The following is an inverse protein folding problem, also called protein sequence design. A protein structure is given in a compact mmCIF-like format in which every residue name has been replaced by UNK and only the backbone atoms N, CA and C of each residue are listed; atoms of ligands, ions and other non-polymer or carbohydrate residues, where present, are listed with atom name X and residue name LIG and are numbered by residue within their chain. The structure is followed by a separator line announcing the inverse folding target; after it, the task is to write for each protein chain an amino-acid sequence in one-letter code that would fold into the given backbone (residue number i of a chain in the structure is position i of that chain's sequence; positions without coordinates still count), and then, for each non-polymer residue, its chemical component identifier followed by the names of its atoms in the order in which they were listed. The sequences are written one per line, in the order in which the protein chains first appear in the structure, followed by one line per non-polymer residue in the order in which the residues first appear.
data_IF_806536054119
#
_entry.id   IF_806536054119
#
_cell.length_a   1.000
_cell.length_b   1.000
_cell.length_c   1.000
_cell.angle_alpha   90.00
_cell.angle_beta   90.00
_cell.angle_gamma   90.00
#
_symmetry.space_group_name_H-M   'P 1'
#
loop_
_entity.id
_entity.type
_entity.pdbx_description
1 polymer ?
#
# COMPACT_ATOMS: atom_id res chain seq x y z
N UNK A 1 15.42 22.30 19.50
CA UNK A 1 14.37 21.99 18.45
C UNK A 1 13.85 20.72 18.70
N UNK A 2 12.41 20.15 19.06
CA UNK A 2 11.58 19.16 18.99
C UNK A 2 10.28 19.53 18.19
N UNK A 3 9.74 18.36 17.44
CA UNK A 3 8.90 18.40 16.76
C UNK A 3 8.06 17.02 17.44
N UNK A 4 7.48 17.54 17.60
CA UNK A 4 6.07 16.48 18.24
C UNK A 4 5.69 16.06 17.34
N UNK A 5 4.27 15.26 16.89
CA UNK A 5 3.97 14.60 15.64
C UNK A 5 2.61 14.55 16.28
N UNK A 6 1.85 15.49 15.84
CA UNK A 6 0.47 15.43 15.67
C UNK A 6 -0.12 15.40 14.70
N UNK A 7 -0.49 14.52 14.08
CA UNK A 7 -1.47 14.61 12.69
C UNK A 7 -2.75 14.48 13.18
N UNK A 8 -3.18 15.60 12.89
CA UNK A 8 -4.95 15.86 12.45
C UNK A 8 -5.20 14.54 12.17
N UNK A 9 -6.65 13.90 13.02
CA UNK A 9 -7.36 13.12 12.87
C UNK A 9 -8.57 12.91 11.31
N UNK A 10 -8.67 14.57 10.97
CA UNK A 10 -9.08 14.92 10.06
C UNK A 10 -8.76 14.23 8.46
N UNK A 11 -7.89 13.80 8.19
CA UNK A 11 -7.13 13.14 6.88
C UNK A 11 -7.21 11.77 6.80
N UNK A 12 -7.71 11.23 7.88
CA UNK A 12 -8.02 9.85 7.96
C UNK A 12 -9.56 9.87 7.50
N UNK A 13 -10.41 10.70 7.73
CA UNK A 13 -12.19 10.18 7.44
C UNK A 13 -12.50 10.32 6.15
N UNK A 14 -11.67 11.20 5.70
CA UNK A 14 -11.90 11.31 3.77
C UNK A 14 -11.75 10.06 3.38
N UNK A 15 -10.80 9.65 3.16
CA UNK A 15 -10.41 8.06 2.54
C UNK A 15 -11.38 6.80 2.90
N UNK A 16 -12.27 6.52 4.03
CA UNK A 16 -13.43 5.95 3.89
C UNK A 16 -14.69 6.17 3.22
N UNK A 17 -14.70 7.44 3.15
CA UNK A 17 -16.44 7.63 2.94
C UNK A 17 -16.57 7.11 1.07
N UNK A 18 -15.62 7.19 0.36
CA UNK A 18 -15.57 6.45 -1.14
C UNK A 18 -16.19 5.31 -1.18
N UNK A 19 -15.61 4.43 -0.42
CA UNK A 19 -15.63 2.93 -0.95
C UNK A 19 -17.14 2.62 -1.17
N UNK A 20 -17.90 3.38 0.37
CA UNK A 20 -19.19 3.29 0.49
C UNK A 20 -20.30 3.68 -0.02
N UNK A 21 -20.09 5.00 -1.29
CA UNK A 21 -20.40 4.85 -2.24
C UNK A 21 -20.55 4.17 -3.44
N UNK A 22 -19.82 3.46 -3.91
CA UNK A 22 -19.34 2.53 -5.06
C UNK A 22 -20.61 1.10 -4.76
N UNK A 23 -20.99 0.75 -3.81
CA UNK A 23 -22.08 -0.10 -3.11
C UNK A 23 -23.93 0.75 -3.33
N UNK A 24 -23.70 1.80 -3.25
CA UNK A 24 -24.92 2.67 -2.79
C UNK A 24 -25.80 2.53 -4.36
N UNK A 25 -24.88 2.77 -5.55
CA UNK A 25 -25.38 3.18 -7.07
C UNK A 25 -25.87 2.05 -7.70
N UNK A 26 -25.77 0.54 -7.20
CA UNK A 26 -26.58 -0.43 -8.13
C UNK A 26 -27.80 -1.05 -8.11
N UNK A 27 -28.40 -0.10 -6.61
CA UNK A 27 -30.01 -0.53 -5.86
C UNK A 27 -30.78 0.68 -6.46
N UNK A 28 -30.41 1.41 -7.46
CA UNK A 28 -31.03 2.46 -7.35
C UNK A 28 -31.47 3.05 -8.57
N UNK A 29 -32.25 2.38 -9.70
CA UNK A 29 -32.31 2.07 -10.90
C UNK A 29 -33.34 1.70 -11.77
N UNK A 30 -34.90 1.97 -10.68
CA UNK A 30 -36.13 2.17 -10.89
C UNK A 30 -37.16 3.41 -9.88
N UNK A 31 -37.31 3.76 -10.53
CA UNK A 31 -38.24 5.27 -10.15
C UNK A 31 -38.60 6.44 -10.85
N UNK A 32 -39.28 6.82 -12.34
CA UNK A 32 -39.23 7.81 -12.76
C UNK A 32 -40.85 8.83 -12.07
N UNK A 33 -40.78 9.87 -11.59
CA UNK A 33 -42.00 10.64 -12.37
C UNK A 33 -41.77 12.42 -11.43
N UNK A 34 -41.69 12.76 -12.10
CA UNK A 34 -42.23 14.53 -12.70
C UNK A 34 -42.06 15.14 -10.99
N UNK A 35 -41.62 16.62 -11.42
CA UNK A 35 -41.71 17.62 -10.44
C UNK A 35 -40.65 18.78 -10.91
N UNK A 36 -41.37 19.96 -11.66
CA UNK A 36 -40.55 21.41 -11.28
C UNK A 36 -40.22 21.83 -10.09
N UNK A 37 -38.84 22.13 -10.52
CA UNK A 37 -38.44 23.82 -9.81
C UNK A 37 -36.53 23.84 -10.60
N UNK A 38 -36.55 24.56 -11.27
CA UNK A 38 -35.49 24.66 -11.49
C UNK A 38 -34.45 25.69 -10.78
N UNK A 39 -33.66 25.13 -9.76
CA UNK A 39 -33.14 26.00 -8.59
C UNK A 39 -32.09 26.64 -9.90
N UNK A 40 -32.12 28.02 -8.95
CA UNK A 40 -31.28 29.05 -9.55
C UNK A 40 -29.78 28.84 -9.23
N UNK A 41 -29.11 28.74 -10.61
CA UNK A 41 -27.40 28.32 -10.52
C UNK A 41 -26.94 29.48 -9.41
N UNK A 42 -26.21 29.02 -8.79
CA UNK A 42 -25.37 29.26 -7.42
C UNK A 42 -23.98 29.44 -8.52
N UNK A 43 -23.18 30.56 -8.30
CA UNK A 43 -22.09 29.74 -8.89
C UNK A 43 -21.20 29.01 -8.04
N UNK A 44 -21.13 27.71 -8.81
CA UNK A 44 -20.24 26.67 -8.20
C UNK A 44 -18.71 27.11 -7.53
N UNK A 45 -18.70 27.14 -6.30
CA UNK A 45 -17.27 27.26 -5.79
C UNK A 45 -16.19 26.32 -6.88
N UNK A 46 -15.27 26.76 -7.59
CA UNK A 46 -14.62 25.64 -8.13
C UNK A 46 -13.95 25.43 -6.98
N UNK A 47 -13.68 24.06 -6.59
CA UNK A 47 -13.41 23.56 -5.75
C UNK A 47 -12.04 22.48 -6.22
N UNK A 48 -11.30 23.07 -5.36
CA UNK A 48 -9.60 22.03 -6.22
C UNK A 48 -9.76 20.68 -5.67
N UNK A 49 -9.29 20.15 -7.19
CA UNK A 49 -9.60 19.03 -7.08
C UNK A 49 -8.90 18.04 -6.71
N UNK A 50 -7.82 17.55 -5.84
CA UNK A 50 -7.22 16.38 -5.74
C UNK A 50 -7.10 14.86 -5.71
N UNK A 51 -6.54 14.33 -6.57
CA UNK A 51 -6.58 12.66 -6.96
C UNK A 51 -5.16 12.36 -6.25
N UNK A 52 -5.55 10.76 -6.09
CA UNK A 52 -3.95 10.29 -5.85
C UNK A 52 -3.74 9.06 -6.91
N UNK A 53 -2.71 9.22 -7.37
CA UNK A 53 -2.78 8.37 -8.96
C UNK A 53 -2.53 6.82 -8.34
N UNK A 54 -2.84 6.44 -9.24
CA UNK A 54 -2.60 4.71 -9.23
C UNK A 54 -1.45 4.14 -8.91
N UNK A 55 -0.81 4.78 -9.06
CA UNK A 55 0.42 4.01 -8.74
C UNK A 55 0.90 4.38 -7.38
N UNK A 56 0.46 5.60 -6.36
CA UNK A 56 1.09 6.02 -5.37
C UNK A 56 -0.63 4.97 -4.49
N UNK A 57 -1.45 4.50 -4.64
CA UNK A 57 -2.44 3.28 -4.00
C UNK A 57 -1.59 2.07 -4.26
N UNK A 58 -1.12 1.88 -5.05
CA UNK A 58 -0.73 0.11 -5.22
C UNK A 58 0.63 0.33 -4.50
N UNK A 59 1.11 1.14 -4.62
CA UNK A 59 2.51 1.77 -3.74
C UNK A 59 1.83 1.41 -1.85
N UNK A 60 1.09 1.95 -1.67
CA UNK A 60 0.07 2.07 -0.25
C UNK A 60 -0.14 0.66 0.19
N UNK A 61 -0.87 -0.09 -1.22
CA UNK A 61 -1.01 -1.47 -0.78
C UNK A 61 0.07 -1.97 -0.35
N UNK A 62 1.10 -2.06 -1.09
CA UNK A 62 2.00 -2.69 -1.09
C UNK A 62 3.39 -3.11 0.59
N UNK A 63 2.85 -1.38 0.78
CA UNK A 63 3.93 -0.94 2.06
C UNK A 63 2.91 -1.80 3.14
N UNK A 64 1.54 -1.73 3.07
CA UNK A 64 0.67 -2.76 4.42
C UNK A 64 1.27 -4.14 4.31
N UNK A 65 1.46 -4.63 3.16
CA UNK A 65 1.58 -5.59 3.02
C UNK A 65 2.87 -6.37 3.67
N UNK A 66 4.03 -5.29 3.29
CA UNK A 66 5.23 -4.87 3.82
C UNK A 66 5.34 -5.62 5.56
N UNK A 67 4.11 -4.35 5.93
CA UNK A 67 4.29 -4.08 7.56
C UNK A 67 3.83 -5.47 8.12
N UNK A 68 3.07 -6.19 7.35
CA UNK A 68 2.38 -7.38 8.20
C UNK A 68 3.26 -8.86 7.88
N UNK A 69 4.37 -8.80 6.97
CA UNK A 69 5.71 -9.80 7.03
C UNK A 69 6.14 -10.06 8.37
N UNK A 70 6.39 -11.54 8.64
CA UNK A 70 6.68 -11.71 9.64
C UNK A 70 8.45 -10.90 9.55
N UNK A 71 9.46 -10.74 10.44
CA UNK A 71 10.63 -10.58 10.43
C UNK A 71 11.40 -11.56 9.83
N UNK A 72 11.27 -12.63 10.24
CA UNK A 72 12.34 -13.70 9.85
C UNK A 72 11.21 -14.80 9.49
N UNK A 73 11.61 -15.27 7.99
CA UNK A 73 10.77 -16.38 7.29
C UNK A 73 11.43 -17.57 7.91
N UNK A 74 10.92 -17.98 8.54
CA UNK A 74 10.84 -19.49 9.32
C UNK A 74 11.29 -20.28 8.35
N UNK A 75 10.06 -20.77 7.27
CA UNK A 75 9.90 -21.84 6.46
C UNK A 75 11.48 -22.32 5.69
N UNK A 76 11.71 -20.94 5.24
CA UNK A 76 13.16 -20.72 5.00
C UNK A 76 14.13 -20.63 5.69
N UNK A 77 14.23 -20.77 6.99
CA UNK A 77 15.12 -21.14 7.96
C UNK A 77 15.18 -22.61 8.43
N UNK A 78 13.80 -23.42 8.72
CA UNK A 78 13.48 -24.65 8.89
C UNK A 78 14.89 -25.55 7.33
N UNK A 79 14.16 -25.07 6.02
CA UNK A 79 14.07 -25.58 5.20
C UNK A 79 15.93 -25.37 5.03
N UNK A 80 16.72 -24.67 5.14
CA UNK A 80 18.06 -24.46 5.35
C UNK A 80 18.89 -25.14 6.63
N UNK A 81 18.46 -25.20 7.24
CA UNK A 81 18.67 -26.21 8.67
C UNK A 81 18.56 -27.40 8.52
N UNK A 82 17.95 -28.41 8.06
CA UNK A 82 17.29 -29.02 7.60
C UNK A 82 18.05 -29.98 6.30
N UNK A 83 18.55 -28.83 5.59
CA UNK A 83 19.77 -29.17 4.69
C UNK A 83 20.62 -29.47 5.12
N UNK A 84 21.45 -28.80 5.80
CA UNK A 84 22.92 -28.52 6.79
C UNK A 84 22.74 -29.95 7.82
N UNK A 85 21.49 -30.09 8.42
CA UNK A 85 21.72 -31.37 9.02
C UNK A 85 21.89 -32.75 8.55
N UNK A 86 21.14 -32.71 7.42
CA UNK A 86 21.52 -33.59 6.47
C UNK A 86 23.15 -33.92 5.44
N UNK A 87 23.41 -33.11 5.56
CA UNK A 87 24.46 -32.92 4.86
C UNK A 87 24.74 -32.45 3.28
N UNK A 88 22.97 -31.82 3.20
CA UNK A 88 22.96 -31.75 1.24
C UNK A 88 22.87 -30.73 1.04
N UNK A 89 23.03 -29.16 2.17
CA UNK A 89 24.03 -28.20 2.07
C UNK A 89 24.81 -27.97 1.17
N UNK A 90 24.39 -27.45 -0.21
CA UNK A 90 25.59 -27.33 -1.01
C UNK A 90 25.53 -26.14 -1.50
N UNK A 91 26.18 -24.87 -1.05
CA UNK A 91 26.04 -23.72 -1.65
C UNK A 91 26.87 -23.32 -2.53
N UNK A 92 26.42 -22.30 -3.76
CA UNK A 92 27.70 -22.38 -4.57
C UNK A 92 28.63 -21.53 -4.48
N UNK A 93 29.95 -22.00 -5.08
CA UNK A 93 30.68 -21.16 -4.49
C UNK A 93 31.27 -20.04 -5.43
N UNK A 94 30.48 -19.81 -6.42
CA UNK A 94 30.91 -18.62 -7.43
C UNK A 94 29.87 -17.40 -6.60
N UNK A 95 28.82 -17.63 -6.34
CA UNK A 95 27.64 -17.00 -5.55
C UNK A 95 28.47 -16.39 -4.30
N UNK A 96 28.79 -17.22 -3.61
CA UNK A 96 29.78 -17.29 -2.39
C UNK A 96 30.82 -15.74 -2.64
N UNK A 97 31.99 -16.32 -3.21
CA UNK A 97 32.94 -15.12 -4.08
C UNK A 97 32.06 -13.80 -4.41
N UNK A 98 31.40 -13.86 -5.23
CA UNK A 98 30.58 -12.67 -5.99
C UNK A 98 30.02 -11.99 -4.93
N UNK A 99 29.59 -12.13 -3.52
CA UNK A 99 28.98 -12.00 -2.66
C UNK A 99 30.27 -11.31 -1.54
N UNK A 100 31.27 -11.88 -1.14
CA UNK A 100 32.44 -11.28 -0.68
C UNK A 100 33.01 -10.13 -0.97
N UNK A 101 33.22 -10.05 -2.42
CA UNK A 101 33.53 -9.04 -3.47
C UNK A 101 32.72 -8.00 -3.29
N UNK A 102 31.27 -8.03 -3.30
CA UNK A 102 30.41 -6.98 -3.55
C UNK A 102 30.22 -6.29 -2.10
N UNK A 103 30.49 -7.43 -1.17
CA UNK A 103 30.35 -6.45 0.45
C UNK A 103 31.97 -5.95 0.63
N UNK A 104 32.70 -6.49 -0.07
CA UNK A 104 34.00 -5.39 0.06
C UNK A 104 33.94 -3.99 -0.82
N UNK A 105 33.24 -4.13 -2.03
CA UNK A 105 33.44 -2.58 -3.03
C UNK A 105 32.50 -1.65 -2.41
N UNK A 106 32.32 -1.41 -1.16
CA UNK A 106 31.03 -0.49 -0.32
C UNK A 106 32.50 0.40 0.40
N UNK A 107 32.50 1.83 -0.41
CA UNK A 107 32.60 2.97 -0.06
C UNK A 107 34.19 3.01 -0.49
N UNK A 108 34.07 3.89 -2.00
CA UNK A 108 35.18 5.02 -2.25
C UNK A 108 33.77 5.83 -2.44
#
# INVERSE_FOLDING_TARGET
MKIEGNVPSQVVDSYRKVDSRKQAEVNKAEDVSKGQDVPARMPKEMSDNVSISDEAKLRAVAQKVLEKLPDVRQEKVDRLSELIQSGRYNPDAEKIAEKILSGLSIKA
#
